data_IF_225556088745
#
_entry.id   IF_225556088745
#
_cell.length_a   1.000
_cell.length_b   1.000
_cell.length_c   1.000
_cell.angle_alpha   90.00
_cell.angle_beta   90.00
_cell.angle_gamma   90.00
#
_symmetry.space_group_name_H-M   'P 1'
#
loop_
_entity.id
_entity.type
_entity.pdbx_description
1 polymer ?
#
# COMPACT_ATOMS: atom_id res chain seq x y z
N UNK A 1 17.42 12.21 -2.63
CA UNK A 1 16.70 10.74 -1.43
C UNK A 1 15.45 10.54 -1.04
N UNK A 2 14.32 10.00 -1.92
CA UNK A 2 12.56 9.88 -1.54
C UNK A 2 12.61 9.30 -0.52
N UNK A 3 13.22 8.64 0.48
CA UNK A 3 12.72 7.89 1.55
C UNK A 3 12.80 8.05 2.85
N UNK A 4 12.94 10.07 3.21
CA UNK A 4 12.96 10.25 4.17
C UNK A 4 11.81 11.02 4.71
N UNK A 5 10.84 10.73 4.31
CA UNK A 5 9.16 11.48 5.13
C UNK A 5 8.12 10.71 4.44
N UNK A 6 8.16 9.30 4.83
CA UNK A 6 6.90 8.58 5.49
C UNK A 6 7.24 8.60 6.82
N UNK A 7 6.71 9.01 7.48
CA UNK A 7 6.63 8.80 8.89
C UNK A 7 5.36 7.58 9.13
N UNK A 8 5.82 6.84 9.95
CA UNK A 8 5.27 5.84 10.46
C UNK A 8 3.43 5.44 10.72
N UNK A 9 3.10 6.82 11.10
CA UNK A 9 1.76 7.51 11.47
C UNK A 9 1.42 7.77 10.04
N UNK A 10 1.90 8.23 8.66
CA UNK A 10 1.29 7.79 7.63
C UNK A 10 0.62 7.16 6.80
N UNK A 11 1.78 5.52 7.76
CA UNK A 11 1.39 4.55 6.69
C UNK A 11 0.38 4.02 7.35
N UNK A 12 -0.26 4.63 8.54
CA UNK A 12 -1.98 4.00 8.80
C UNK A 12 -3.01 5.56 8.32
N UNK A 13 -2.20 6.24 7.25
CA UNK A 13 -3.34 7.15 6.90
C UNK A 13 -3.84 6.16 5.83
N UNK A 14 -5.23 5.55 6.11
CA UNK A 14 -5.68 5.33 5.38
C UNK A 14 -6.97 6.04 4.43
N UNK A 15 -6.40 5.90 3.25
CA UNK A 15 -7.15 6.59 1.93
C UNK A 15 -8.86 6.36 2.08
N UNK A 16 -9.50 7.49 1.83
CA UNK A 16 -11.11 7.19 1.73
C UNK A 16 -11.73 6.52 1.77
N UNK A 17 -11.14 5.46 1.05
CA UNK A 17 -11.87 4.11 0.29
C UNK A 17 -11.16 2.66 1.18
N UNK A 18 -10.34 3.47 2.29
CA UNK A 18 -9.63 2.22 3.44
C UNK A 18 -8.19 1.55 2.83
N UNK A 19 -8.03 2.09 1.63
CA UNK A 19 -6.38 2.07 0.63
C UNK A 19 -5.35 2.18 1.47
N UNK A 20 -4.44 1.08 1.33
CA UNK A 20 -3.10 1.95 2.08
C UNK A 20 -1.93 2.06 1.47
N UNK A 21 -0.60 2.69 1.41
CA UNK A 21 0.50 2.74 1.10
C UNK A 21 0.67 1.74 0.01
N UNK A 22 0.29 0.80 0.51
CA UNK A 22 1.28 -0.73 -0.06
C UNK A 22 -0.25 -1.02 -1.26
N UNK A 23 -1.72 -0.86 -0.70
CA UNK A 23 -2.26 -0.40 -2.25
C UNK A 23 -2.08 0.08 -2.96
N UNK A 24 -2.11 1.57 -3.32
CA UNK A 24 -1.95 2.58 -4.27
C UNK A 24 -0.16 1.98 -5.11
N UNK A 25 0.15 1.38 -4.53
CA UNK A 25 1.95 1.37 -5.06
C UNK A 25 1.59 -0.15 -5.95
N UNK A 26 0.99 -0.71 -4.81
CA UNK A 26 0.45 -2.35 -6.09
C UNK A 26 -0.57 -1.98 -7.26
N UNK A 27 -1.31 -1.06 -7.01
CA UNK A 27 -2.37 -0.63 -8.28
C UNK A 27 -1.81 -0.12 -9.10
N UNK A 28 -0.98 0.80 -8.59
CA UNK A 28 0.16 1.42 -9.77
C UNK A 28 1.32 0.58 -10.27
N UNK A 29 1.22 -0.02 -9.82
CA UNK A 29 2.34 -1.77 -10.74
C UNK A 29 3.85 -1.07 -10.41
N UNK A 30 3.93 -0.07 -9.05
CA UNK A 30 5.37 0.28 -8.95
C UNK A 30 5.81 -0.73 -7.76
N UNK A 31 6.68 -1.69 -8.27
CA UNK A 31 7.66 -3.11 -7.58
C UNK A 31 8.19 -2.47 -6.31
N UNK A 32 9.26 -1.21 -6.88
CA UNK A 32 10.43 -1.07 -6.61
C UNK A 32 9.91 -0.17 -4.84
N UNK A 33 8.47 0.46 -4.91
CA UNK A 33 7.73 1.41 -3.56
C UNK A 33 7.07 0.06 -3.35
N UNK A 34 6.66 -0.92 -3.36
CA UNK A 34 5.99 -2.58 -2.81
C UNK A 34 6.56 -3.23 -1.85
N UNK A 35 8.66 -3.25 -2.52
CA UNK A 35 9.47 -3.63 -2.14
C UNK A 35 10.22 -3.07 -1.05
N UNK A 36 9.81 -1.68 -1.32
CA UNK A 36 10.64 -0.88 -0.07
C UNK A 36 9.20 -0.86 1.45
N UNK A 37 8.08 -0.91 0.81
CA UNK A 37 7.08 -0.41 1.74
C UNK A 37 7.12 -2.01 2.81
N UNK A 38 7.15 -3.63 2.11
CA UNK A 38 7.23 -4.33 2.71
C UNK A 38 8.47 -5.14 3.16
N UNK A 39 9.64 -4.54 2.78
CA UNK A 39 11.02 -4.66 3.67
C UNK A 39 11.31 -4.16 5.05
N UNK A 40 10.93 -2.53 4.82
CA UNK A 40 11.54 -1.66 5.11
C UNK A 40 10.41 -1.38 6.89
N UNK A 41 9.60 -1.70 6.40
CA UNK A 41 8.12 -0.79 6.77
C UNK A 41 7.43 -1.90 8.00
N UNK A 42 7.66 -2.96 7.24
CA UNK A 42 6.93 -4.29 8.17
C UNK A 42 4.90 -3.94 7.82
N UNK A 43 4.75 -3.48 6.80
CA UNK A 43 3.32 -3.26 6.25
C UNK A 43 2.50 -4.42 6.62
N UNK A 44 1.70 -4.47 6.89
CA UNK A 44 0.58 -5.67 6.83
C UNK A 44 -0.20 -6.04 5.34
N UNK A 45 0.12 -6.82 5.10
CA UNK A 45 0.11 -7.23 3.10
C UNK A 45 -1.30 -7.53 3.50
N UNK A 46 -1.82 -8.05 4.76
CA UNK A 46 -3.47 -8.75 4.56
C UNK A 46 -4.36 -7.22 5.32
N UNK A 47 -4.22 -6.42 5.49
CA UNK A 47 -4.94 -5.57 5.35
C UNK A 47 -6.03 -5.40 4.02
N UNK A 48 -7.50 -5.38 3.93
CA UNK A 48 -8.46 -4.97 3.18
C UNK A 48 -8.77 -4.15 3.27
N UNK A 49 -9.00 -2.68 2.25
CA UNK A 49 -9.82 -1.74 1.88
C UNK A 49 -11.13 -1.85 2.29
N UNK A 50 -12.30 -0.66 1.77
CA UNK A 50 -13.43 -0.71 2.32
C UNK A 50 -13.91 -1.58 0.63
N UNK A 51 -13.38 -1.60 -0.42
CA UNK A 51 -14.20 -3.14 -1.10
C UNK A 51 -13.84 -4.42 -1.10
N UNK A 52 -12.91 -4.46 0.29
CA UNK A 52 -12.66 -6.22 0.77
C UNK A 52 -11.45 -6.61 0.08
N UNK A 53 -10.79 -5.43 -0.67
CA UNK A 53 -9.50 -6.24 -1.39
C UNK A 53 -8.08 -5.94 -0.68
N UNK A 54 -7.30 -6.92 -0.47
CA UNK A 54 -6.05 -6.90 -0.20
C UNK A 54 -5.33 -6.04 -1.37
N UNK A 55 -3.99 -4.84 -0.84
CA UNK A 55 -2.95 -4.75 -1.89
C UNK A 55 -3.01 -5.58 -3.29
N UNK A 56 -2.85 -6.73 -2.98
CA UNK A 56 -2.19 -7.74 -4.13
C UNK A 56 -3.61 -7.85 -4.84
N UNK A 57 -4.84 -8.17 -3.88
CA UNK A 57 -6.33 -8.45 -5.01
C UNK A 57 -6.69 -7.12 -6.02
N UNK A 58 -6.44 -6.00 -5.44
CA UNK A 58 -6.52 -4.31 -6.05
C UNK A 58 -5.63 -4.39 -6.83
N UNK A 59 -4.61 -5.03 -7.03
CA UNK A 59 -3.91 -4.95 -8.11
C UNK A 59 -4.58 -5.65 -9.34
N UNK A 60 -4.81 -6.40 -8.71
CA UNK A 60 -5.74 -7.64 -10.19
C UNK A 60 -7.35 -7.30 -10.47
N UNK A 61 -7.62 -6.37 -9.48
CA UNK A 61 -8.74 -5.51 -9.90
C UNK A 61 -9.15 -4.49 -10.78
N UNK A 62 -8.58 -5.07 -11.99
CA UNK A 62 -8.36 -4.27 -13.56
C UNK A 62 -9.61 -3.88 -13.92
N UNK A 63 -10.14 -2.73 -14.11
CA UNK A 63 -11.44 -2.00 -14.67
C UNK A 63 -11.19 -2.38 -16.28
#
# INVERSE_FOLDING_TARGET
ELIATIHYEDLNQLEPNGSTALHAASYGGHVEIVRLLLNKLGCRRDRRNRYGLTAYEEAFSEE
#
